data_IF_904922799436
#
_entry.id   IF_904922799436
#
_cell.length_a   1.000
_cell.length_b   1.000
_cell.length_c   1.000
_cell.angle_alpha   90.00
_cell.angle_beta   90.00
_cell.angle_gamma   90.00
#
_symmetry.space_group_name_H-M   'P 1'
#
loop_
_entity.id
_entity.type
_entity.pdbx_description
1 polymer ?
#
# COMPACT_ATOMS: atom_id res chain seq x y z
N UNK A 1 -14.42 -37.23 81.92
CA UNK A 1 -15.19 -35.53 81.74
C UNK A 1 -14.57 -35.25 80.18
N UNK A 2 -15.15 -35.99 79.66
CA UNK A 2 -15.23 -35.71 77.61
C UNK A 2 -15.78 -34.66 77.10
N UNK A 3 -14.97 -33.94 76.40
CA UNK A 3 -15.50 -32.88 76.13
C UNK A 3 -15.00 -32.97 73.91
N UNK A 4 -16.24 -32.67 73.26
CA UNK A 4 -16.22 -32.47 71.70
C UNK A 4 -16.55 -31.59 70.88
N UNK A 5 -16.10 -32.16 70.09
CA UNK A 5 -16.37 -31.13 68.79
C UNK A 5 -16.68 -29.92 68.61
N UNK A 6 -16.10 -29.16 67.52
CA UNK A 6 -16.85 -28.69 65.73
C UNK A 6 -15.90 -28.38 65.20
N UNK A 7 -16.10 -29.03 64.30
CA UNK A 7 -15.50 -28.62 62.60
C UNK A 7 -16.02 -26.98 62.69
N UNK A 8 -15.53 -26.20 61.79
CA UNK A 8 -15.61 -25.86 61.29
C UNK A 8 -14.80 -25.33 59.23
N UNK A 9 -16.29 -25.92 59.00
CA UNK A 9 -15.69 -26.06 57.50
C UNK A 9 -16.14 -24.85 56.54
N UNK A 10 -15.33 -23.79 56.22
CA UNK A 10 -15.74 -23.01 55.15
C UNK A 10 -16.18 -23.18 53.90
N UNK A 11 -16.64 -22.63 53.59
CA UNK A 11 -17.89 -23.28 52.19
C UNK A 11 -17.11 -23.32 51.10
N UNK A 12 -17.08 -23.22 49.76
CA UNK A 12 -16.63 -23.26 48.44
C UNK A 12 -17.25 -22.02 47.98
N UNK A 13 -16.21 -21.69 46.97
CA UNK A 13 -16.76 -21.00 45.84
C UNK A 13 -16.86 -19.72 45.29
N UNK A 14 -16.00 -18.84 45.57
CA UNK A 14 -16.42 -17.65 44.87
C UNK A 14 -15.11 -17.57 43.97
N UNK A 15 -15.28 -18.58 43.05
CA UNK A 15 -14.93 -18.21 41.59
C UNK A 15 -14.95 -16.94 40.47
N UNK A 16 -13.80 -16.31 40.73
CA UNK A 16 -14.06 -15.27 40.17
C UNK A 16 -13.96 -15.13 38.70
N UNK A 17 -15.06 -14.76 37.76
CA UNK A 17 -15.48 -15.01 36.39
C UNK A 17 -14.20 -14.64 35.70
N UNK A 18 -13.55 -16.02 35.26
CA UNK A 18 -11.89 -16.21 34.78
C UNK A 18 -12.61 -14.98 33.42
N UNK A 19 -11.37 -14.12 33.48
CA UNK A 19 -11.19 -13.42 32.23
C UNK A 19 -11.31 -14.26 30.67
N UNK A 20 -12.54 -13.65 29.61
CA UNK A 20 -12.66 -14.51 28.90
C UNK A 20 -10.77 -14.78 28.37
N UNK A 21 -10.54 -15.82 28.48
CA UNK A 21 -9.38 -16.42 27.54
C UNK A 21 -9.76 -15.94 26.36
N UNK A 22 -8.46 -15.20 25.95
CA UNK A 22 -8.70 -14.54 24.66
C UNK A 22 -8.07 -15.61 23.78
N UNK A 23 -9.40 -15.99 23.12
CA UNK A 23 -9.10 -17.41 21.92
C UNK A 23 -7.98 -16.74 21.15
N UNK A 24 -6.86 -17.92 21.35
CA UNK A 24 -5.30 -17.90 20.39
C UNK A 24 -5.95 -17.17 18.86
N UNK A 25 -5.42 -16.28 18.85
CA UNK A 25 -6.08 -15.58 16.81
C UNK A 25 -5.75 -16.61 16.14
N UNK A 26 -7.01 -16.42 15.49
CA UNK A 26 -7.21 -17.35 14.37
C UNK A 26 -6.57 -16.49 13.34
N UNK A 27 -5.82 -17.18 12.12
CA UNK A 27 -4.97 -16.83 11.10
C UNK A 27 -5.79 -17.19 9.80
N UNK A 28 -6.22 -15.94 9.29
CA UNK A 28 -7.27 -16.02 7.89
C UNK A 28 -5.76 -15.09 6.66
N UNK A 29 -5.82 -15.74 5.57
CA UNK A 29 -4.53 -15.75 5.16
C UNK A 29 -5.98 -14.96 4.21
N UNK A 30 -5.20 -13.99 3.14
CA UNK A 30 -5.87 -13.17 1.68
C UNK A 30 -5.63 -14.25 0.95
N UNK A 31 -6.58 -14.27 0.27
CA UNK A 31 -6.92 -15.20 -1.01
C UNK A 31 -6.89 -14.51 -2.44
N UNK A 32 -6.80 -14.87 -3.50
CA UNK A 32 -6.80 -13.60 -4.73
C UNK A 32 -7.15 -14.72 -5.94
N UNK A 33 -8.28 -14.73 -6.18
CA UNK A 33 -8.97 -15.59 -7.36
C UNK A 33 -9.11 -15.36 -8.79
N UNK A 34 -8.46 -14.01 -8.88
CA UNK A 34 -8.77 -13.58 -10.33
C UNK A 34 -7.74 -13.89 -11.37
N UNK A 35 -7.91 -14.16 -12.32
CA UNK A 35 -7.27 -14.58 -13.56
C UNK A 35 -6.54 -13.95 -14.61
N UNK A 36 -5.04 -13.77 -14.78
CA UNK A 36 -4.44 -12.89 -16.16
C UNK A 36 -5.40 -12.86 -17.09
N UNK A 37 -5.85 -14.08 -17.81
CA UNK A 37 -6.62 -14.08 -19.02
C UNK A 37 -8.22 -13.06 -19.15
N UNK A 38 -8.92 -13.24 -18.21
CA UNK A 38 -9.46 -12.46 -17.63
C UNK A 38 -9.57 -11.05 -17.48
N UNK A 39 -8.49 -10.45 -16.90
CA UNK A 39 -8.09 -9.56 -16.62
C UNK A 39 -7.37 -9.05 -18.18
N UNK A 40 -6.77 -9.39 -18.77
CA UNK A 40 -6.61 -9.35 -20.21
C UNK A 40 -7.35 -8.69 -20.66
N UNK A 41 -8.43 -9.73 -21.40
CA UNK A 41 -9.55 -9.23 -21.87
C UNK A 41 -10.54 -7.34 -21.21
N UNK A 42 -10.12 -7.13 -19.92
CA UNK A 42 -10.58 -6.50 -19.88
C UNK A 42 -9.80 -5.46 -19.99
N UNK A 43 -8.38 -5.59 -19.91
CA UNK A 43 -7.20 -4.52 -19.94
C UNK A 43 -7.20 -3.70 -21.46
N UNK A 44 -7.22 -4.96 -22.38
CA UNK A 44 -7.25 -4.71 -23.43
C UNK A 44 -8.46 -3.63 -24.41
N UNK A 45 -9.11 -4.35 -23.65
CA UNK A 45 -10.60 -2.84 -23.80
C UNK A 45 -10.88 -1.85 -23.51
N UNK A 46 -10.13 -1.60 -22.13
CA UNK A 46 -9.83 -0.56 -21.72
C UNK A 46 -8.37 0.43 -22.27
N UNK A 47 -7.61 -0.46 -22.51
CA UNK A 47 -6.66 0.54 -23.70
C UNK A 47 -7.07 0.74 -24.94
N UNK A 48 -7.75 -0.03 -25.41
CA UNK A 48 -8.23 0.48 -27.03
C UNK A 48 -8.99 1.92 -26.42
N UNK A 49 -10.41 1.92 -25.86
CA UNK A 49 -11.01 3.51 -25.41
C UNK A 49 -10.22 4.03 -24.56
N UNK A 50 -9.76 3.63 -24.23
CA UNK A 50 -8.39 5.49 -23.38
C UNK A 50 -7.56 5.70 -24.77
N UNK A 51 -7.25 4.82 -25.66
CA UNK A 51 -6.67 5.94 -27.17
C UNK A 51 -7.84 5.99 -27.81
N UNK A 52 -8.85 5.43 -28.52
CA UNK A 52 -9.96 6.11 -29.13
C UNK A 52 -10.39 7.77 -28.46
N UNK A 53 -10.57 7.61 -26.98
CA UNK A 53 -11.05 8.72 -26.62
C UNK A 53 -9.98 10.09 -25.67
N UNK A 54 -8.65 9.58 -26.06
CA UNK A 54 -7.22 10.29 -26.23
C UNK A 54 -7.50 10.87 -25.09
N UNK A 55 -7.85 9.36 -24.04
CA UNK A 55 -7.19 9.47 -22.84
C UNK A 55 -8.32 9.62 -21.94
N UNK A 56 -9.51 10.19 -22.33
CA UNK A 56 -10.91 10.12 -21.43
C UNK A 56 -11.16 9.28 -20.92
N UNK A 57 -11.49 8.22 -22.00
CA UNK A 57 -12.13 7.02 -20.92
C UNK A 57 -10.88 6.21 -19.84
N UNK A 58 -9.88 6.87 -19.93
CA UNK A 58 -9.18 6.40 -18.62
C UNK A 58 -8.93 6.16 -17.20
N UNK A 59 -10.50 7.46 -16.80
CA UNK A 59 -11.13 7.29 -15.74
C UNK A 59 -12.28 5.97 -15.43
N UNK A 60 -12.62 5.40 -16.56
CA UNK A 60 -13.18 4.36 -16.17
C UNK A 60 -12.65 3.06 -16.27
N UNK A 61 -11.49 3.25 -16.72
CA UNK A 61 -10.84 2.11 -17.42
C UNK A 61 -10.33 1.82 -15.80
N UNK A 62 -9.47 2.93 -14.78
CA UNK A 62 -9.21 3.27 -13.49
C UNK A 62 -10.25 2.06 -12.61
N UNK A 63 -11.45 2.54 -12.28
CA UNK A 63 -12.21 2.04 -11.81
C UNK A 63 -12.59 0.73 -12.22
N UNK A 64 -12.97 0.32 -13.49
CA UNK A 64 -13.07 -1.52 -13.86
C UNK A 64 -11.94 -2.42 -13.15
N UNK A 65 -10.50 -2.08 -13.10
CA UNK A 65 -9.42 -2.37 -12.70
C UNK A 65 -9.65 -2.21 -11.26
N UNK A 66 -9.73 -1.16 -10.46
CA UNK A 66 -10.05 -1.74 -9.37
C UNK A 66 -11.04 -2.61 -8.48
N UNK A 67 -12.67 -2.52 -9.02
CA UNK A 67 -13.60 -3.43 -9.20
C UNK A 67 -12.87 -4.84 -9.35
N UNK A 68 -12.39 -5.21 -10.09
CA UNK A 68 -11.61 -6.05 -11.03
C UNK A 68 -10.59 -7.13 -9.86
N UNK A 69 -9.77 -6.15 -9.14
CA UNK A 69 -8.84 -6.66 -8.29
C UNK A 69 -9.58 -6.92 -6.34
N UNK A 70 -10.56 -5.77 -6.15
CA UNK A 70 -11.27 -5.65 -4.67
C UNK A 70 -12.21 -7.18 -5.27
N UNK A 71 -12.61 -7.21 -5.74
CA UNK A 71 -14.08 -8.12 -5.74
C UNK A 71 -13.43 -9.76 -5.91
N UNK A 72 -11.75 -9.64 -6.10
CA UNK A 72 -11.00 -11.12 -6.49
C UNK A 72 -10.16 -11.07 -5.55
N UNK A 73 -10.20 -10.41 -4.25
CA UNK A 73 -9.39 -10.29 -3.05
C UNK A 73 -10.70 -11.07 -2.47
N UNK A 74 -10.17 -11.89 -1.69
CA UNK A 74 -11.14 -12.38 -0.44
C UNK A 74 -10.23 -12.08 1.03
N UNK A 75 -11.23 -12.40 2.29
CA UNK A 75 -10.73 -12.48 3.24
C UNK A 75 -11.88 -13.26 4.06
N UNK A 76 -11.97 -14.43 4.79
CA UNK A 76 -12.58 -14.80 5.61
C UNK A 76 -14.13 -15.16 4.56
N UNK A 77 -13.80 -15.56 3.38
CA UNK A 77 -15.17 -16.51 2.34
C UNK A 77 -15.60 -15.08 1.79
N UNK A 78 -15.42 -13.82 2.40
CA UNK A 78 -16.14 -12.14 1.72
C UNK A 78 -15.28 -11.89 0.69
N UNK A 79 -15.75 -11.15 -0.17
CA UNK A 79 -14.28 -10.35 -1.30
C UNK A 79 -14.69 -9.23 -0.94
N UNK A 80 -14.20 -8.08 -0.83
CA UNK A 80 -13.66 -6.55 -0.78
C UNK A 80 -14.62 -6.04 -2.27
N UNK A 81 -15.27 -4.82 -2.20
CA UNK A 81 -15.67 -4.23 -2.95
C UNK A 81 -15.36 -2.80 -3.44
N UNK A 82 -15.44 -2.44 -4.47
CA UNK A 82 -15.15 -1.09 -4.94
C UNK A 82 -16.00 -0.28 -5.55
N UNK A 83 -16.79 0.89 -4.87
CA UNK A 83 -17.75 1.92 -5.46
C UNK A 83 -17.29 2.82 -6.31
N UNK A 84 -16.37 3.48 -6.78
CA UNK A 84 -15.68 5.04 -7.22
C UNK A 84 -16.74 5.24 -8.33
N UNK A 85 -16.87 6.51 -8.30
CA UNK A 85 -17.82 6.74 -9.45
C UNK A 85 -16.48 7.33 -10.54
N UNK A 86 -16.57 6.48 -11.50
CA UNK A 86 -15.06 7.68 -12.81
C UNK A 86 -15.27 8.54 -12.96
N UNK A 87 -17.00 9.37 -12.84
CA UNK A 87 -17.08 10.91 -13.20
C UNK A 87 -16.37 11.57 -12.00
N UNK A 88 -15.73 11.50 -10.85
CA UNK A 88 -15.27 11.66 -9.80
C UNK A 88 -13.84 11.62 -10.25
N UNK A 89 -13.39 11.01 -10.67
CA UNK A 89 -11.75 10.68 -10.95
C UNK A 89 -11.55 11.48 -12.33
N UNK A 90 -12.55 11.82 -13.20
CA UNK A 90 -12.11 12.24 -14.41
C UNK A 90 -12.07 13.86 -14.07
N UNK A 91 -13.06 14.35 -13.27
CA UNK A 91 -13.17 15.89 -12.23
C UNK A 91 -12.04 16.42 -11.87
N UNK A 92 -11.66 15.51 -11.13
CA UNK A 92 -10.71 15.85 -10.57
C UNK A 92 -9.21 15.45 -11.50
N UNK A 93 -8.84 14.73 -12.25
CA UNK A 93 -8.02 14.95 -13.60
C UNK A 93 -8.12 16.15 -14.76
N UNK A 94 -9.43 16.26 -14.86
CA UNK A 94 -9.64 17.97 -15.42
C UNK A 94 -8.77 18.99 -14.68
N UNK A 95 -9.26 19.27 -13.62
CA UNK A 95 -8.79 20.21 -12.46
C UNK A 95 -6.84 20.07 -12.93
N UNK A 96 -6.67 18.96 -12.78
CA UNK A 96 -4.90 19.26 -12.67
C UNK A 96 -4.43 19.78 -14.37
N UNK A 97 -5.49 18.94 -15.28
CA UNK A 97 -4.83 19.17 -16.21
C UNK A 97 -4.75 20.51 -16.84
N UNK A 98 -6.10 21.52 -16.21
CA UNK A 98 -6.12 22.75 -15.95
C UNK A 98 -4.96 23.63 -15.55
N UNK A 99 -4.84 23.03 -14.45
CA UNK A 99 -3.60 23.38 -13.53
C UNK A 99 -2.33 23.61 -14.36
N UNK A 100 -1.80 22.62 -15.07
CA UNK A 100 -0.81 22.51 -15.69
C UNK A 100 -0.81 22.64 -16.87
N UNK A 101 -1.89 23.11 -17.29
CA UNK A 101 -1.87 24.14 -18.28
C UNK A 101 -1.81 25.63 -18.48
N UNK A 102 -2.15 25.90 -17.14
CA UNK A 102 -1.75 27.62 -16.92
C UNK A 102 -0.64 27.33 -16.65
N UNK A 103 -0.06 26.53 -15.93
CA UNK A 103 1.60 26.40 -15.57
C UNK A 103 2.12 27.25 -16.69
N UNK A 104 1.67 25.94 -17.80
CA UNK A 104 2.69 26.03 -19.21
C UNK A 104 2.53 27.69 -19.85
N UNK A 105 1.30 27.84 -19.65
CA UNK A 105 0.88 29.63 -20.45
C UNK A 105 1.80 30.07 -19.57
N UNK A 106 1.53 30.15 -18.01
CA UNK A 106 2.15 31.10 -17.42
C UNK A 106 3.79 31.19 -17.97
N UNK A 107 4.42 30.17 -18.20
CA UNK A 107 5.96 29.98 -18.35
C UNK A 107 6.10 30.43 -19.73
N UNK A 108 5.40 30.95 -20.77
CA UNK A 108 5.58 31.80 -21.81
C UNK A 108 5.40 33.15 -21.28
N UNK A 109 4.95 33.59 -20.44
CA UNK A 109 4.98 35.01 -20.28
C UNK A 109 6.18 35.32 -19.13
N UNK A 110 6.48 34.82 -18.19
CA UNK A 110 7.37 35.10 -17.03
C UNK A 110 7.75 34.10 -16.58
N UNK A 111 9.17 34.09 -16.37
CA UNK A 111 9.67 33.27 -15.14
C UNK A 111 9.33 33.11 -13.64
N UNK A 112 9.16 34.29 -13.33
CA UNK A 112 8.21 34.60 -11.77
C UNK A 112 6.93 34.25 -11.62
N UNK A 113 6.19 34.50 -13.19
CA UNK A 113 4.46 34.06 -13.23
C UNK A 113 4.83 32.03 -12.95
N UNK A 114 5.78 31.62 -13.88
CA UNK A 114 5.77 30.50 -13.86
C UNK A 114 6.09 29.64 -12.29
N UNK A 115 7.44 30.11 -11.70
CA UNK A 115 7.50 30.11 -10.38
C UNK A 115 6.32 30.26 -9.56
N UNK A 116 5.54 31.16 -9.58
CA UNK A 116 4.54 31.70 -8.56
C UNK A 116 3.27 30.38 -8.29
N UNK A 117 3.35 29.86 -10.17
CA UNK A 117 2.53 28.68 -10.69
C UNK A 117 2.73 27.27 -10.00
N UNK A 118 4.51 27.13 -10.28
CA UNK A 118 4.62 25.73 -9.63
C UNK A 118 4.46 25.65 -8.01
N UNK A 119 5.06 26.77 -7.23
CA UNK A 119 4.70 26.82 -5.52
C UNK A 119 3.52 27.32 -5.52
N UNK A 120 2.30 27.16 -5.98
CA UNK A 120 0.73 26.68 -6.03
C UNK A 120 0.63 25.33 -6.14
N UNK A 121 0.92 25.30 -7.24
CA UNK A 121 1.15 23.54 -7.47
C UNK A 121 0.98 22.85 -6.49
N UNK A 122 2.96 23.07 -6.26
CA UNK A 122 3.26 22.24 -5.05
C UNK A 122 2.41 22.24 -3.68
N UNK A 123 1.85 23.69 -3.53
CA UNK A 123 0.80 23.75 -2.37
C UNK A 123 -0.44 22.91 -2.42
N UNK A 124 -0.96 22.80 -3.73
CA UNK A 124 -2.20 21.54 -3.91
C UNK A 124 -2.35 20.70 -4.10
N UNK A 125 -0.60 20.18 -3.66
CA UNK A 125 -0.84 18.31 -4.24
C UNK A 125 -1.27 17.76 -2.86
N UNK A 126 -0.44 18.34 -2.02
CA UNK A 126 -0.62 17.75 -0.37
C UNK A 126 -2.58 17.20 -0.22
N UNK A 127 -2.95 18.12 -0.52
CA UNK A 127 -4.96 18.78 -0.36
C UNK A 127 -5.19 17.55 -1.54
N UNK A 128 -4.37 17.15 -2.20
CA UNK A 128 -5.38 16.87 -3.63
C UNK A 128 -4.76 14.79 -3.23
N UNK A 129 -3.78 14.71 -2.77
CA UNK A 129 -3.49 13.41 -2.41
C UNK A 129 -4.55 13.14 -1.26
N UNK A 130 -4.99 13.50 -0.17
CA UNK A 130 -5.46 13.65 0.67
C UNK A 130 -7.22 12.96 0.34
N UNK A 131 -7.39 14.48 -0.43
CA UNK A 131 -8.99 13.88 -1.15
C UNK A 131 -8.59 12.72 -2.02
N UNK A 132 -7.31 12.29 -2.68
CA UNK A 132 -7.35 11.25 -3.07
C UNK A 132 -7.44 9.98 -2.59
N UNK A 133 -7.02 9.62 -0.98
CA UNK A 133 -7.46 8.97 -0.07
C UNK A 133 -8.96 8.64 0.63
N UNK A 134 -9.01 10.05 0.94
CA UNK A 134 -10.60 9.96 1.68
C UNK A 134 -11.25 9.81 0.29
N UNK A 135 -11.67 9.56 -0.60
CA UNK A 135 -12.26 9.47 -2.10
C UNK A 135 -12.12 7.69 -2.27
N UNK A 136 -10.78 7.13 -2.02
CA UNK A 136 -10.23 6.05 -2.18
C UNK A 136 -11.10 4.93 -1.14
N UNK A 137 -10.62 5.23 0.16
CA UNK A 137 -11.21 4.54 0.86
C UNK A 137 -12.76 4.83 1.50
N UNK A 138 -13.30 5.91 1.22
CA UNK A 138 -14.78 5.83 1.34
C UNK A 138 -15.69 5.09 0.32
N UNK A 139 -14.99 4.40 -0.82
CA UNK A 139 -15.66 3.88 -1.61
C UNK A 139 -14.86 2.47 -1.94
N UNK A 140 -14.36 1.97 -0.79
CA UNK A 140 -13.46 0.32 -0.59
C UNK A 140 -14.46 0.10 0.23
N UNK A 141 -14.45 -1.16 0.46
CA UNK A 141 -16.03 -1.83 1.28
C UNK A 141 -15.16 -3.49 1.21
N UNK A 142 -15.53 -3.97 2.52
CA UNK A 142 -15.70 -5.07 2.89
C UNK A 142 -17.08 -5.40 3.17
N UNK A 143 -17.43 -6.52 3.04
CA UNK A 143 -18.77 -7.45 4.17
C UNK A 143 -19.89 -6.27 4.15
N UNK A 144 -20.18 -5.39 3.07
CA UNK A 144 -20.89 -4.44 3.08
C UNK A 144 -20.57 -3.02 3.93
N UNK A 145 -19.88 -3.15 4.64
CA UNK A 145 -18.78 -1.80 5.28
C UNK A 145 -18.07 -1.53 4.79
N UNK A 146 -18.29 -0.32 4.90
CA UNK A 146 -16.66 1.08 3.80
C UNK A 146 -15.29 1.58 5.15
N UNK A 147 -14.44 1.31 4.20
CA UNK A 147 -13.14 2.02 4.90
C UNK A 147 -13.25 3.97 4.77
N UNK A 148 -12.61 4.61 5.61
CA UNK A 148 -12.73 5.87 6.06
C UNK A 148 -11.25 5.99 6.00
N UNK A 149 -11.17 7.44 5.28
CA UNK A 149 -9.45 8.19 5.73
C UNK A 149 -9.94 9.42 6.83
N UNK A 150 -9.25 9.82 7.74
CA UNK A 150 -9.68 10.92 8.21
C UNK A 150 -8.61 11.56 8.95
N UNK A 151 -7.36 11.56 7.92
CA UNK A 151 -6.29 12.60 8.21
C UNK A 151 -6.27 14.12 7.33
N UNK A 152 -5.71 14.70 8.39
CA UNK A 152 -6.07 16.09 8.65
C UNK A 152 -5.28 16.80 7.13
N UNK A 153 -5.99 17.64 6.93
CA UNK A 153 -5.05 18.46 5.88
C UNK A 153 -3.77 19.35 6.01
N UNK A 154 -3.58 19.81 7.28
CA UNK A 154 -2.28 20.58 8.11
C UNK A 154 -1.38 19.31 8.55
N UNK A 155 -1.54 18.44 8.52
CA UNK A 155 -0.35 17.25 9.05
C UNK A 155 0.17 16.60 7.06
N UNK A 156 -0.59 16.79 6.45
CA UNK A 156 -0.37 15.94 5.27
C UNK A 156 0.78 17.10 4.38
N UNK A 157 0.67 18.42 4.61
CA UNK A 157 2.04 19.72 4.53
C UNK A 157 3.28 18.87 4.69
N UNK A 158 3.32 18.61 5.94
CA UNK A 158 4.49 17.50 6.79
C UNK A 158 4.56 16.45 6.23
N UNK A 159 3.85 16.09 5.76
CA UNK A 159 4.30 14.50 5.32
C UNK A 159 4.45 14.35 3.79
N UNK A 160 3.66 15.19 3.01
CA UNK A 160 3.95 15.14 1.26
C UNK A 160 5.01 16.39 1.21
N UNK A 161 5.41 17.05 2.39
CA UNK A 161 5.95 18.39 1.37
C UNK A 161 7.33 18.17 2.74
N UNK A 162 7.49 18.20 3.38
CA UNK A 162 8.53 18.41 4.62
C UNK A 162 9.12 17.66 4.41
N UNK A 163 8.47 16.35 4.87
CA UNK A 163 9.87 15.31 4.96
C UNK A 163 9.93 15.17 3.56
N UNK A 164 9.62 14.50 2.46
CA UNK A 164 9.94 14.50 1.24
C UNK A 164 11.43 15.47 0.86
N UNK A 165 11.33 17.13 1.61
CA UNK A 165 12.52 18.20 1.19
C UNK A 165 13.53 18.03 2.19
N UNK A 166 13.40 16.94 3.15
CA UNK A 166 14.17 16.89 4.07
C UNK A 166 15.09 15.90 4.03
N UNK A 167 14.31 14.83 3.22
CA UNK A 167 15.20 13.90 2.32
C UNK A 167 16.21 14.34 1.42
N UNK A 168 15.73 15.36 0.85
CA UNK A 168 16.31 15.93 -0.58
C UNK A 168 17.30 16.82 -0.08
N UNK A 169 17.29 17.49 1.21
CA UNK A 169 17.92 18.26 1.63
C UNK A 169 19.33 17.29 2.28
N UNK A 170 19.17 16.35 3.19
CA UNK A 170 20.00 15.33 3.30
C UNK A 170 20.39 14.11 2.74
N UNK A 171 20.37 14.48 1.29
CA UNK A 171 20.92 13.71 0.13
C UNK A 171 20.37 11.97 0.40
N UNK A 172 19.25 11.91 0.66
CA UNK A 172 18.53 10.57 0.96
C UNK A 172 18.63 10.16 2.23
N UNK A 173 19.54 10.87 3.06
CA UNK A 173 19.49 9.95 4.61
C UNK A 173 18.43 10.08 4.86
N UNK A 174 17.55 10.96 5.08
CA UNK A 174 15.79 11.58 5.90
C UNK A 174 15.31 10.40 4.57
N UNK A 175 15.53 9.68 3.72
CA UNK A 175 14.62 9.31 3.13
C UNK A 175 14.05 8.09 3.90
N UNK A 176 14.10 6.90 4.51
CA UNK A 176 13.50 5.96 5.14
C UNK A 176 12.58 6.36 5.59
N UNK A 177 12.92 7.67 6.77
CA UNK A 177 11.98 8.00 7.90
C UNK A 177 10.73 9.05 7.16
N UNK A 178 10.93 9.22 5.88
CA UNK A 178 10.10 10.19 5.20
C UNK A 178 9.18 8.86 4.29
N UNK A 179 9.60 8.03 4.25
CA UNK A 179 9.07 6.64 3.92
C UNK A 179 7.63 6.17 5.11
N UNK A 180 8.89 6.03 6.33
CA UNK A 180 7.68 5.73 7.11
C UNK A 180 6.74 6.76 7.73
N UNK A 181 7.23 7.55 7.52
CA UNK A 181 5.54 8.84 7.71
C UNK A 181 4.99 8.72 6.84
N UNK A 182 4.81 8.75 5.83
CA UNK A 182 4.15 8.40 4.92
C UNK A 182 3.21 7.15 5.29
N UNK A 183 4.06 6.13 5.24
CA UNK A 183 3.14 4.82 5.68
C UNK A 183 2.12 5.08 7.03
N UNK A 184 2.91 5.84 8.31
CA UNK A 184 2.11 5.91 9.12
C UNK A 184 1.28 6.98 9.08
N UNK A 185 0.82 7.87 8.21
CA UNK A 185 0.06 8.89 8.06
C UNK A 185 -0.78 8.18 7.28
N UNK A 186 -0.58 7.29 6.47
CA UNK A 186 -1.93 6.43 5.53
C UNK A 186 -2.40 5.40 6.52
N UNK A 187 -1.46 4.81 7.41
CA UNK A 187 -2.34 3.94 8.25
C UNK A 187 -2.96 4.34 9.13
N UNK A 188 -2.82 5.19 10.77
CA UNK A 188 -3.46 5.69 11.02
C UNK A 188 -4.47 6.51 11.00
N UNK A 189 -4.90 6.83 9.69
CA UNK A 189 -5.80 7.53 9.35
C UNK A 189 -6.77 6.95 9.06
N UNK A 190 -6.36 5.58 8.64
CA UNK A 190 -7.40 4.86 7.87
C UNK A 190 -8.60 4.03 9.06
N UNK A 191 -9.63 3.90 8.79
CA UNK A 191 -10.44 3.06 9.62
C UNK A 191 -11.35 2.25 8.65
N UNK A 192 -11.81 1.28 9.43
CA UNK A 192 -13.16 0.45 8.98
C UNK A 192 -14.31 0.39 9.53
N UNK A 193 -15.71 0.95 8.84
CA UNK A 193 -16.91 1.28 9.89
C UNK A 193 -15.75 2.33 10.87
N UNK A 194 -15.85 2.51 12.34
CA UNK A 194 -15.50 3.34 13.36
C UNK A 194 -14.03 3.36 13.56
N UNK A 195 -13.96 1.56 13.70
CA UNK A 195 -12.22 1.20 14.16
C UNK A 195 -11.48 1.44 13.56
N UNK A 196 -10.51 2.40 14.54
CA UNK A 196 -9.18 2.94 14.02
C UNK A 196 -7.93 1.34 13.28
N UNK A 197 -7.31 2.01 12.14
CA UNK A 197 -5.97 1.04 11.80
C UNK A 197 -5.11 1.82 13.01
N UNK A 198 -3.95 0.96 12.90
CA UNK A 198 -3.14 1.85 13.77
C UNK A 198 -1.46 1.13 13.16
N UNK A 199 -0.02 1.93 13.45
CA UNK A 199 1.00 1.74 12.55
C UNK A 199 1.40 1.79 13.46
N UNK A 200 2.93 1.07 13.97
CA UNK A 200 3.48 0.81 14.62
C UNK A 200 4.95 0.78 14.93
N UNK A 201 5.56 0.84 13.21
CA UNK A 201 7.02 0.22 12.46
C UNK A 201 7.29 1.67 13.15
N UNK A 202 8.81 1.57 13.77
CA UNK A 202 9.90 2.33 13.80
C UNK A 202 10.67 2.72 12.71
N UNK A 203 10.81 4.08 12.89
CA UNK A 203 11.79 4.25 11.32
C UNK A 203 13.17 3.50 11.23
N UNK A 204 13.72 3.11 12.54
CA UNK A 204 14.86 1.96 12.10
C UNK A 204 14.61 0.54 11.61
N UNK A 205 13.51 0.34 11.24
CA UNK A 205 12.63 -1.05 10.85
C UNK A 205 12.69 -0.77 9.21
N UNK A 206 12.50 0.61 8.74
CA UNK A 206 12.80 1.07 7.53
C UNK A 206 13.92 1.31 6.83
N UNK A 207 14.89 1.93 7.86
CA UNK A 207 16.25 1.74 7.73
C UNK A 207 17.36 0.57 7.35
N UNK A 208 16.81 -0.27 8.40
CA UNK A 208 17.03 -2.08 7.97
C UNK A 208 17.11 -2.65 7.18
N UNK A 209 15.88 -1.93 6.10
CA UNK A 209 15.14 -2.67 4.45
C UNK A 209 16.24 -1.77 4.12
N UNK A 210 16.38 -0.22 4.27
CA UNK A 210 17.47 0.11 3.00
C UNK A 210 18.56 -0.01 2.96
N UNK A 211 19.57 0.18 4.30
CA UNK A 211 20.64 -0.88 3.95
C UNK A 211 21.00 -1.88 4.08
N UNK A 212 19.75 -2.92 4.09
CA UNK A 212 20.03 -4.39 3.96
C UNK A 212 19.97 -4.63 2.63
N UNK A 213 19.61 -3.67 1.40
CA UNK A 213 19.18 -3.54 0.09
C UNK A 213 20.06 -2.68 -0.51
N UNK A 214 20.58 -1.65 0.21
CA UNK A 214 21.92 -1.40 -0.33
C UNK A 214 23.10 -2.26 -0.25
N UNK A 215 23.15 -3.10 0.32
CA UNK A 215 24.62 -3.89 1.12
C UNK A 215 24.43 -4.93 -0.18
N UNK A 216 23.11 -5.71 -0.40
CA UNK A 216 22.46 -5.90 -1.87
C UNK A 216 23.43 -6.29 -2.73
N UNK A 217 23.13 -4.72 -2.81
CA UNK A 217 23.41 -3.83 -4.24
C UNK A 217 24.66 -4.10 -4.45
N UNK A 218 25.39 -3.66 -3.36
CA UNK A 218 27.02 -3.31 -3.36
C UNK A 218 27.51 -5.09 -3.70
N UNK A 219 26.72 -5.88 -2.97
CA UNK A 219 27.53 -7.40 -3.38
C UNK A 219 27.09 -7.34 -4.43
N UNK A 220 26.48 -7.12 -5.43
CA UNK A 220 25.77 -7.48 -6.38
C UNK A 220 26.86 -7.10 -7.63
N UNK A 221 26.69 -5.87 -7.43
CA UNK A 221 27.92 -4.65 -8.43
C UNK A 221 28.79 -5.59 -8.10
N UNK A 222 29.57 -5.48 -6.95
CA UNK A 222 31.01 -6.42 -6.27
C UNK A 222 31.03 -7.52 -7.21
N UNK A 223 30.22 -8.73 -7.20
CA UNK A 223 30.28 -9.94 -7.72
C UNK A 223 30.39 -9.83 -9.50
N UNK A 224 29.78 -8.87 -9.98
CA UNK A 224 29.99 -8.52 -11.41
C UNK A 224 30.99 -8.06 -11.63
N UNK A 225 31.60 -6.85 -10.69
CA UNK A 225 32.88 -6.34 -11.01
C UNK A 225 34.07 -7.35 -11.10
N UNK A 226 33.80 -8.37 -10.14
CA UNK A 226 34.69 -9.22 -10.02
C UNK A 226 35.04 -10.39 -11.09
N UNK A 227 33.68 -10.59 -11.40
CA UNK A 227 33.72 -12.28 -12.84
C UNK A 227 33.85 -10.84 -13.92
N UNK A 228 33.76 -9.95 -14.02
CA UNK A 228 33.90 -9.19 -15.38
C UNK A 228 35.45 -9.05 -15.39
N UNK A 229 36.17 -9.02 -13.82
CA UNK A 229 37.73 -8.52 -14.17
C UNK A 229 38.19 -10.14 -14.57
N UNK A 230 38.27 -10.95 -14.08
CA UNK A 230 38.29 -12.47 -14.14
C UNK A 230 38.05 -13.34 -15.31
N UNK A 231 37.05 -12.94 -15.70
CA UNK A 231 36.70 -13.08 -17.28
C UNK A 231 37.12 -12.43 -18.31
N UNK A 232 37.42 -11.16 -17.69
CA UNK A 232 38.04 -10.01 -18.82
C UNK A 232 39.43 -10.46 -18.94
N UNK A 233 40.36 -11.01 -17.86
CA UNK A 233 41.51 -11.12 -17.35
C UNK A 233 41.96 -12.37 -18.67
N UNK A 234 41.16 -13.27 -18.63
CA UNK A 234 41.40 -14.19 -19.86
C UNK A 234 41.30 -13.93 -20.98
N UNK A 235 41.04 -13.06 -21.39
CA UNK A 235 40.85 -12.24 -23.30
C UNK A 235 41.88 -11.43 -23.16
N UNK A 236 42.54 -11.36 -24.11
CA UNK A 236 43.54 -10.33 -24.70
C UNK A 236 43.07 -9.53 -25.63
N UNK A 237 44.01 -7.95 -24.89
CA UNK A 237 43.94 -6.90 -25.33
C UNK A 237 42.41 -5.64 -25.41
N UNK A 238 42.12 -5.65 -26.26
CA UNK A 238 40.75 -4.57 -26.42
C UNK A 238 39.43 -5.43 -26.17
N UNK A 239 39.82 -6.98 -26.20
CA UNK A 239 38.06 -7.24 -26.15
C UNK A 239 37.98 -7.98 -24.48
N UNK A 240 39.21 -8.13 -23.91
CA UNK A 240 39.40 -8.58 -22.36
C UNK A 240 38.43 -7.12 -21.98
N UNK A 241 38.81 -5.74 -22.53
CA UNK A 241 38.59 -5.15 -21.59
C UNK A 241 37.40 -4.47 -21.57
N UNK A 242 36.54 -4.58 -22.57
CA UNK A 242 35.18 -4.53 -23.66
C UNK A 242 34.15 -5.75 -22.94
N UNK A 243 34.41 -6.81 -22.31
CA UNK A 243 34.32 -8.13 -21.82
C UNK A 243 34.10 -7.84 -20.36
N UNK A 244 35.26 -7.13 -19.92
CA UNK A 244 35.13 -6.40 -18.52
C UNK A 244 33.91 -5.64 -18.05
N UNK A 245 34.04 -4.48 -18.94
CA UNK A 245 33.28 -3.35 -18.89
C UNK A 245 31.65 -4.14 -18.77
N UNK A 246 31.63 -4.43 -20.27
CA UNK A 246 30.21 -5.51 -20.26
C UNK A 246 29.51 -5.88 -19.28
N UNK A 247 30.33 -6.62 -18.41
CA UNK A 247 29.72 -7.59 -17.75
C UNK A 247 29.51 -6.87 -16.24
N UNK A 248 30.47 -5.77 -16.08
CA UNK A 248 30.57 -4.54 -14.99
C UNK A 248 28.85 -3.75 -15.24
N UNK A 249 28.76 -3.03 -16.18
CA UNK A 249 27.91 -2.25 -16.59
C UNK A 249 26.34 -2.98 -16.57
N UNK A 250 26.83 -4.44 -17.03
CA UNK A 250 25.49 -5.17 -17.18
C UNK A 250 24.76 -5.55 -15.88
N UNK A 251 25.92 -6.28 -15.07
CA UNK A 251 25.77 -6.51 -13.51
C UNK A 251 24.73 -5.56 -12.88
N UNK A 252 26.10 -4.16 -12.74
CA UNK A 252 25.06 -2.73 -12.36
C UNK A 252 23.67 -2.92 -12.32
N UNK A 253 23.27 -2.93 -13.81
CA UNK A 253 21.71 -2.97 -14.44
C UNK A 253 21.11 -4.12 -13.28
N UNK A 254 21.09 -5.12 -13.73
CA UNK A 254 20.92 -6.61 -12.50
C UNK A 254 20.65 -6.56 -11.46
N UNK A 255 21.88 -5.74 -10.82
CA UNK A 255 21.74 -5.07 -9.31
C UNK A 255 20.66 -4.16 -8.96
N UNK A 256 20.42 -2.85 -9.78
CA UNK A 256 19.32 -2.37 -9.88
C UNK A 256 17.78 -3.21 -9.89
N UNK A 257 18.24 -3.88 -11.18
CA UNK A 257 16.81 -4.37 -11.05
C UNK A 257 16.39 -5.16 -10.20
N UNK A 258 16.81 -5.85 -9.34
CA UNK A 258 16.99 -6.47 -8.33
C UNK A 258 16.46 -5.78 -6.84
N UNK A 259 16.74 -5.25 -6.96
CA UNK A 259 16.71 -3.83 -5.44
C UNK A 259 14.89 -3.88 -5.14
N UNK A 260 14.46 -3.53 -6.77
CA UNK A 260 13.30 -2.60 -6.23
C UNK A 260 12.46 -3.91 -6.16
N UNK A 261 12.05 -5.08 -6.36
CA UNK A 261 11.18 -6.24 -5.94
C UNK A 261 11.87 -5.94 -4.49
N UNK A 262 13.05 -6.61 -4.09
CA UNK A 262 13.18 -6.73 -3.04
C UNK A 262 13.03 -5.92 -1.68
N UNK A 263 13.37 -4.55 -1.84
CA UNK A 263 12.87 -3.53 -1.27
C UNK A 263 11.32 -3.63 -1.46
N UNK A 264 10.53 -3.85 -1.96
CA UNK A 264 9.26 -4.30 -2.41
C UNK A 264 8.77 -4.93 -1.08
N UNK A 265 9.22 -5.89 -1.43
CA UNK A 265 9.02 -7.38 -0.46
C UNK A 265 9.13 -6.98 0.83
N UNK A 266 10.38 -6.55 1.24
CA UNK A 266 10.61 -6.66 2.91
C UNK A 266 10.00 -5.05 3.66
N UNK A 267 9.59 -4.39 2.55
CA UNK A 267 8.73 -3.09 2.82
C UNK A 267 7.19 -3.48 3.25
N UNK A 268 6.78 -4.64 2.11
CA UNK A 268 5.48 -4.89 2.67
C UNK A 268 5.42 -5.80 3.73
N UNK A 269 6.14 -6.86 4.12
CA UNK A 269 6.38 -7.51 5.59
C UNK A 269 6.42 -6.39 6.87
N UNK A 270 7.40 -5.16 7.12
CA UNK A 270 7.50 -4.54 7.76
C UNK A 270 5.98 -3.96 7.74
N UNK A 271 5.29 -3.24 6.66
CA UNK A 271 4.35 -2.52 6.70
C UNK A 271 3.36 -3.16 7.08
N UNK A 272 3.15 -4.58 7.29
CA UNK A 272 1.53 -5.21 7.02
C UNK A 272 1.58 -5.48 8.50
N UNK A 273 3.17 -6.36 8.97
CA UNK A 273 3.44 -7.30 10.36
C UNK A 273 3.06 -5.98 11.86
N UNK A 274 3.60 -4.71 11.43
CA UNK A 274 2.95 -3.44 12.63
C UNK A 274 1.80 -3.01 11.89
N UNK A 275 0.81 -3.02 11.44
CA UNK A 275 -0.56 -3.02 11.29
C UNK A 275 -1.42 -3.25 11.73
N UNK A 276 -2.72 -2.74 12.59
CA UNK A 276 -3.26 -3.46 13.56
C UNK A 276 -4.76 -2.77 12.98
N UNK A 277 -5.48 -3.60 13.07
CA UNK A 277 -7.41 -3.07 12.78
C UNK A 277 -8.04 -3.41 14.32
N UNK A 278 -8.11 -2.28 15.08
CA UNK A 278 -8.35 -2.57 16.56
C UNK A 278 -7.94 -3.97 16.99
N UNK A 279 -8.45 -4.90 17.79
CA UNK A 279 -8.14 -6.27 18.04
C UNK A 279 -7.46 -6.92 17.08
N UNK A 280 -7.75 -6.75 15.91
CA UNK A 280 -6.73 -7.81 14.64
C UNK A 280 -5.38 -7.06 14.46
N UNK A 281 -4.39 -7.94 14.09
CA UNK A 281 -3.37 -7.80 13.72
C UNK A 281 -2.99 -8.06 12.13
N UNK A 282 -2.27 -7.85 11.37
CA UNK A 282 -1.89 -8.42 10.13
C UNK A 282 -0.16 -8.78 10.63
N UNK A 283 0.24 -9.80 9.45
CA UNK A 283 1.06 -10.32 9.17
C UNK A 283 1.63 -10.89 7.75
N UNK A 284 3.08 -10.50 6.94
CA UNK A 284 2.92 -10.53 5.95
C UNK A 284 4.51 -11.37 5.89
N UNK A 285 4.41 -12.34 5.01
CA UNK A 285 5.82 -13.16 4.71
C UNK A 285 6.49 -13.19 3.33
N UNK A 286 6.14 -12.26 2.68
CA UNK A 286 6.69 -12.41 1.38
C UNK A 286 8.17 -12.58 1.20
N UNK A 287 8.41 -13.52 0.57
CA UNK A 287 9.83 -14.28 0.19
C UNK A 287 10.28 -13.63 -0.97
N UNK A 288 11.99 -12.83 -0.75
CA UNK A 288 12.27 -11.36 -1.58
C UNK A 288 12.63 -12.38 -2.95
N UNK A 289 13.16 -13.35 -2.36
CA UNK A 289 13.87 -14.29 -3.71
C UNK A 289 12.85 -14.32 -5.00
N UNK A 290 11.76 -14.74 -4.24
CA UNK A 290 10.96 -15.45 -4.96
C UNK A 290 10.24 -14.02 -5.71
N UNK A 291 10.01 -12.98 -4.82
CA UNK A 291 9.29 -11.58 -5.46
C UNK A 291 10.32 -11.36 -6.94
N UNK A 292 11.51 -11.45 -6.40
CA UNK A 292 12.52 -10.85 -7.61
C UNK A 292 12.38 -11.82 -8.46
N UNK A 293 12.33 -12.92 -8.29
CA UNK A 293 11.79 -14.10 -9.47
C UNK A 293 10.62 -13.96 -10.58
N UNK A 294 9.51 -13.80 -9.47
CA UNK A 294 8.63 -13.45 -10.64
C UNK A 294 8.81 -11.83 -11.28
N UNK A 295 9.08 -10.78 -10.81
CA UNK A 295 9.39 -9.32 -11.55
C UNK A 295 10.15 -9.91 -12.54
N UNK A 296 11.70 -10.16 -12.31
CA UNK A 296 12.32 -10.85 -13.95
C UNK A 296 11.86 -11.67 -14.67
N UNK A 297 10.87 -12.46 -14.51
CA UNK A 297 10.03 -13.69 -15.48
C UNK A 297 9.10 -12.46 -15.98
N UNK A 298 8.48 -11.76 -15.22
CA UNK A 298 7.11 -10.80 -16.18
C UNK A 298 8.02 -10.08 -16.50
N UNK A 299 9.46 -9.05 -16.41
CA UNK A 299 10.14 -8.41 -17.36
C UNK A 299 10.84 -8.89 -18.68
N UNK A 300 10.86 -10.23 -18.68
CA UNK A 300 11.28 -10.84 -19.74
C UNK A 300 9.79 -10.82 -20.80
N UNK A 301 8.96 -11.27 -19.71
CA UNK A 301 7.41 -12.09 -20.64
C UNK A 301 7.03 -10.96 -21.49
N UNK A 302 7.05 -9.59 -20.73
CA UNK A 302 6.82 -8.32 -20.53
C UNK A 302 7.51 -7.36 -22.15
N UNK A 303 8.84 -7.91 -21.91
CA UNK A 303 9.87 -7.63 -23.21
C UNK A 303 9.75 -8.29 -24.25
N UNK A 304 9.19 -10.17 -24.48
CA UNK A 304 9.02 -10.80 -25.33
C UNK A 304 7.91 -10.33 -26.13
N UNK A 305 6.91 -9.69 -25.28
CA UNK A 305 5.23 -10.08 -25.99
C UNK A 305 4.65 -8.23 -25.65
N UNK A 306 6.28 -7.49 -26.22
CA UNK A 306 6.06 -6.15 -26.14
C UNK A 306 4.82 -4.82 -25.31
N UNK A 307 4.76 -5.99 -24.41
CA UNK A 307 3.95 -4.90 -23.50
C UNK A 307 2.73 -5.85 -22.92
N UNK A 308 2.22 -7.00 -23.97
CA UNK A 308 0.95 -7.84 -23.95
C UNK A 308 0.89 -8.69 -22.70
N UNK A 309 1.56 -8.97 -22.22
CA UNK A 309 2.29 -9.81 -20.88
C UNK A 309 1.96 -8.62 -19.57
N UNK A 310 1.95 -7.76 -19.50
CA UNK A 310 1.43 -6.51 -18.85
C UNK A 310 0.18 -7.16 -17.90
N UNK A 311 -0.86 -7.57 -18.05
CA UNK A 311 -2.11 -7.38 -17.30
C UNK A 311 -1.71 -9.46 -16.50
N UNK A 312 -1.12 -10.14 -17.09
CA UNK A 312 -0.52 -11.32 -16.68
C UNK A 312 0.61 -10.99 -15.70
N UNK A 313 1.70 -10.08 -15.25
CA UNK A 313 2.32 -9.70 -14.91
C UNK A 313 1.72 -8.94 -13.42
N UNK A 314 1.17 -8.34 -13.86
CA UNK A 314 -0.17 -7.61 -12.60
C UNK A 314 -1.41 -8.91 -11.52
N UNK A 315 -1.60 -9.70 -12.30
CA UNK A 315 -2.41 -10.43 -12.01
C UNK A 315 -1.26 -11.68 -10.91
N UNK A 316 -0.27 -12.07 -11.95
CA UNK A 316 0.60 -12.66 -10.98
C UNK A 316 1.54 -11.99 -9.63
N UNK A 317 1.77 -10.67 -9.81
CA UNK A 317 2.39 -9.95 -8.69
C UNK A 317 1.22 -9.90 -7.60
N UNK A 318 0.17 -9.37 -7.87
CA UNK A 318 -0.68 -9.27 -7.01
C UNK A 318 -1.39 -10.36 -6.00
N UNK A 319 -1.53 -11.96 -6.61
CA UNK A 319 -1.36 -12.79 -6.58
C UNK A 319 -0.92 -12.97 -5.19
N UNK A 320 0.79 -13.02 -5.48
CA UNK A 320 1.80 -13.75 -4.79
C UNK A 320 2.08 -12.33 -3.56
N UNK A 321 1.47 -11.69 -3.63
CA UNK A 321 1.40 -10.23 -2.51
C UNK A 321 0.48 -10.64 -1.59
N UNK A 322 -1.02 -10.76 -2.37
CA UNK A 322 -2.10 -10.97 -1.14
C UNK A 322 -2.01 -11.87 -0.31
N UNK A 323 -1.89 -13.31 -1.31
CA UNK A 323 -1.42 -14.59 -0.60
C UNK A 323 -0.49 -14.75 0.33
N UNK A 324 0.46 -14.24 0.49
CA UNK A 324 1.39 -13.77 1.22
C UNK A 324 1.09 -12.57 3.06
N UNK A 325 -0.15 -12.42 3.08
CA UNK A 325 -0.64 -11.77 4.13
C UNK A 325 -2.00 -12.52 4.98
N UNK A 326 -1.51 -12.55 6.25
CA UNK A 326 -2.25 -12.95 7.00
C UNK A 326 -3.15 -12.27 7.93
N UNK A 327 -4.52 -11.98 8.10
CA UNK A 327 -4.69 -11.33 9.28
C UNK A 327 -5.08 -12.44 10.39
N UNK A 328 -4.79 -11.60 11.10
CA UNK A 328 -4.65 -12.61 13.01
C UNK A 328 -5.76 -12.24 13.72
N UNK A 329 -7.10 -12.99 13.76
CA UNK A 329 -8.42 -12.72 13.93
C UNK A 329 -8.55 -12.48 15.93
N UNK A 330 -8.63 -12.09 16.41
CA UNK A 330 -9.13 -11.95 17.67
C UNK A 330 -10.48 -12.65 17.81
N UNK A 331 -11.12 -12.74 16.75
CA UNK A 331 -12.57 -12.98 17.62
C UNK A 331 -12.69 -13.08 15.44
N UNK A 332 -14.46 -13.60 15.68
CA UNK A 332 -14.96 -13.49 14.42
C UNK A 332 -15.52 -12.70 13.49
N UNK A 333 -14.74 -12.73 12.50
CA UNK A 333 -14.85 -11.36 11.53
C UNK A 333 -16.88 -10.68 11.41
N UNK A 334 -17.66 -11.91 11.23
CA UNK A 334 -18.95 -11.03 11.56
C UNK A 334 -19.46 -10.26 12.36
N UNK A 335 -19.27 -10.71 13.58
CA UNK A 335 -19.77 -10.10 14.75
C UNK A 335 -19.30 -8.57 15.10
N UNK A 336 -17.61 -8.67 14.70
CA UNK A 336 -16.90 -7.37 14.19
C UNK A 336 -17.27 -6.51 13.38
N UNK A 337 -17.87 -6.68 12.50
CA UNK A 337 -18.13 -6.08 11.32
C UNK A 337 -19.68 -5.83 11.38
N UNK A 338 -20.60 -6.56 12.43
CA UNK A 338 -22.28 -6.31 12.94
C UNK A 338 -22.02 -5.01 14.10
N UNK A 339 -20.89 -5.32 14.66
CA UNK A 339 -20.71 -4.26 15.74
C UNK A 339 -20.40 -2.47 15.08
N UNK A 340 -19.73 -2.59 14.40
CA UNK A 340 -18.88 -1.22 13.43
C UNK A 340 -20.30 -0.91 12.85
N UNK A 341 -21.07 -1.60 12.16
CA UNK A 341 -21.88 -1.24 11.39
C UNK A 341 -23.49 -0.52 12.03
N UNK A 342 -23.39 -1.29 13.57
CA UNK A 342 -24.60 -0.58 14.88
C UNK A 342 -23.66 0.91 14.69
N UNK A 343 -22.49 0.66 15.21
CA UNK A 343 -21.93 2.03 15.80
C UNK A 343 -22.11 2.96 14.61
N UNK A 344 -21.81 2.77 13.18
CA UNK A 344 -22.12 3.63 12.28
C UNK A 344 -23.09 4.28 12.06
N UNK A 345 -24.58 3.26 12.60
CA UNK A 345 -25.80 3.21 11.89
C UNK A 345 -26.31 4.41 13.09
N UNK A 346 -25.92 4.18 14.72
CA UNK A 346 -25.93 4.93 16.06
C UNK A 346 -25.55 6.45 15.58
N UNK A 347 -23.85 6.59 15.13
CA UNK A 347 -23.63 7.83 14.83
C UNK A 347 -24.08 8.68 13.71
N UNK A 348 -24.49 7.89 12.65
CA UNK A 348 -25.41 8.45 11.57
C UNK A 348 -26.89 9.03 12.17
N UNK A 349 -27.17 8.56 12.83
CA UNK A 349 -28.74 8.50 13.71
C UNK A 349 -28.62 9.86 13.98
N UNK A 350 -27.40 9.96 15.19
CA UNK A 350 -26.97 10.78 16.08
C UNK A 350 -26.24 12.20 15.46
N UNK A 351 -25.66 12.19 14.10
CA UNK A 351 -25.33 13.21 13.23
C UNK A 351 -26.38 13.64 12.53
N UNK A 352 -27.79 12.86 12.31
CA UNK A 352 -28.91 13.72 11.79
C UNK A 352 -29.46 14.20 12.28
N UNK A 353 -29.55 13.98 14.00
CA UNK A 353 -29.92 14.54 15.25
C UNK A 353 -29.68 16.06 15.64
N UNK A 354 -28.26 16.05 15.02
CA UNK A 354 -27.23 17.29 15.15
C UNK A 354 -27.76 18.58 14.61
N UNK A 355 -27.43 17.80 12.74
CA UNK A 355 -28.37 18.26 11.42
C UNK A 355 -29.16 19.20 11.43
N UNK A 356 -30.26 18.57 12.00
CA UNK A 356 -31.97 19.22 12.34
C UNK A 356 -32.13 20.33 13.18
N UNK A 357 -31.01 19.97 14.56
CA UNK A 357 -30.94 21.18 15.30
C UNK A 357 -30.13 22.94 14.88
N UNK A 358 -29.35 22.70 13.89
CA UNK A 358 -28.88 23.49 12.74
C UNK A 358 -29.80 24.55 12.31
N UNK A 359 -30.76 23.90 11.82
CA UNK A 359 -32.10 24.44 10.56
C UNK A 359 -33.08 24.80 11.81
N UNK A 360 -33.07 25.02 12.93
CA UNK A 360 -34.51 25.35 13.55
C UNK A 360 -33.92 26.49 14.25
N UNK A 361 -32.67 27.57 14.04
CA UNK A 361 -32.22 28.58 14.94
C UNK A 361 -31.70 29.51 14.27
#
# INVERSE_FOLDING_TARGET
MQAGSSDFTLADDAAFPAEPRHAAPRPLALTFNGSGSEYFRIWIVNVLLTLVTFGIYSAWAKVRTLQYFYRNTQLDGASFDYHGKPSAILKGRAIVFALVFAFQIASTFSPFLALAMLVALLALFPLLLVRSLRFRMANSSYRGLRFAFTGGDADAYKVFVLWPLAAVATLGLLGPVAHQRFKRYQHNHTRFGTAPFAFDAGAGAFYRVYLRAFGVMVALVAAAALAGFVLGASASGKAGMMLSFGIGVGGFYLALLAVSPYVMARLQNVVWSHTTLAPHAFRSEVGAARMVFIFVTNLIAIALTLGLFLPFARVRSARYRLECVTMLAAGPLDSFVAGEAQQVGALGEAAVDWYDIDIAL
#
